data_IF_851174536025
#
_entry.id   IF_851174536025
#
_cell.length_a   1.000
_cell.length_b   1.000
_cell.length_c   1.000
_cell.angle_alpha   90.00
_cell.angle_beta   90.00
_cell.angle_gamma   90.00
#
_symmetry.space_group_name_H-M   'P 1'
#
loop_
_entity.id
_entity.type
_entity.pdbx_description
1 polymer ?
#
# COMPACT_ATOMS: atom_id res chain seq x y z
N UNK A 1 -0.43 34.62 -6.89
CA UNK A 1 -1.13 35.00 -5.93
C UNK A 1 -0.71 33.76 -5.10
N UNK A 2 -0.60 33.68 -4.06
CA UNK A 2 -0.74 32.24 -2.77
C UNK A 2 -2.00 32.16 -2.71
N UNK A 3 -2.52 30.76 -2.80
CA UNK A 3 -3.68 30.34 -3.05
C UNK A 3 -4.68 30.42 -1.58
N UNK A 4 -5.84 30.67 -1.94
CA UNK A 4 -6.41 31.44 -0.26
C UNK A 4 -6.83 29.78 0.04
N UNK A 5 -6.20 29.43 1.16
CA UNK A 5 -6.52 27.93 1.52
C UNK A 5 -7.27 28.05 2.53
N UNK A 6 -7.92 29.11 3.12
CA UNK A 6 -9.38 29.66 4.28
C UNK A 6 -10.81 28.94 3.37
N UNK A 7 -11.01 28.62 2.19
CA UNK A 7 -11.35 28.02 1.31
C UNK A 7 -11.72 26.40 1.34
N UNK A 8 -10.75 25.79 1.95
CA UNK A 8 -10.51 24.49 1.77
C UNK A 8 -10.93 23.36 3.32
N UNK A 9 -11.29 22.55 3.35
CA UNK A 9 -11.12 21.43 4.14
C UNK A 9 -9.72 20.55 4.23
N UNK A 10 -9.54 20.28 3.13
CA UNK A 10 -7.87 19.57 2.56
C UNK A 10 -7.97 20.29 1.62
N UNK A 11 -6.52 20.24 1.17
CA UNK A 11 -5.84 20.57 -0.08
C UNK A 11 -4.14 20.30 0.53
N UNK A 12 -3.99 19.30 -0.65
CA UNK A 12 -2.80 19.06 -0.56
C UNK A 12 -2.20 18.72 -2.30
N UNK A 13 -0.97 18.86 -2.24
CA UNK A 13 -0.20 19.12 -3.54
C UNK A 13 1.14 18.04 -3.78
N UNK A 14 1.23 17.06 -4.03
CA UNK A 14 2.74 16.24 -4.65
C UNK A 14 2.97 16.20 -6.14
N UNK A 15 4.34 16.01 -6.77
CA UNK A 15 4.94 16.02 -7.62
C UNK A 15 5.05 14.27 -8.49
N UNK A 16 4.11 13.46 -7.17
CA UNK A 16 4.50 11.95 -7.02
C UNK A 16 3.21 11.04 -7.31
N UNK A 17 2.57 12.11 -8.02
CA UNK A 17 1.78 11.43 -8.93
C UNK A 17 1.56 9.87 -9.70
N UNK A 18 2.25 9.12 -10.09
CA UNK A 18 2.66 8.31 -10.65
C UNK A 18 2.73 7.14 -9.48
N UNK A 19 3.35 7.51 -8.12
CA UNK A 19 3.42 7.24 -7.01
C UNK A 19 2.03 6.94 -6.09
N UNK A 20 0.84 7.79 -6.51
CA UNK A 20 -0.47 8.09 -5.86
C UNK A 20 -1.18 7.02 -7.01
N UNK A 21 -0.87 7.16 -8.24
CA UNK A 21 -1.68 6.24 -8.98
C UNK A 21 -1.19 4.55 -8.72
N UNK A 22 -0.30 3.98 -8.74
CA UNK A 22 0.48 3.23 -8.56
C UNK A 22 -0.27 2.34 -7.08
N UNK A 23 -0.16 3.17 -6.17
CA UNK A 23 -0.53 2.69 -5.08
C UNK A 23 -2.37 2.47 -4.60
N UNK A 24 -3.15 3.62 -5.71
CA UNK A 24 -4.70 3.41 -5.97
C UNK A 24 -4.98 2.26 -6.64
N UNK A 25 -4.08 2.06 -7.52
CA UNK A 25 -4.13 0.64 -8.38
C UNK A 25 -3.90 -0.51 -8.14
N UNK A 26 -3.05 -0.33 -6.66
CA UNK A 26 -3.11 -1.91 -5.84
C UNK A 26 -4.41 -1.72 -5.02
N UNK A 27 -4.63 -0.73 -4.36
CA UNK A 27 -5.77 -0.62 -3.53
C UNK A 27 -7.19 -1.17 -3.94
N UNK A 28 -7.58 -0.65 -5.23
CA UNK A 28 -8.55 -1.04 -5.69
C UNK A 28 -9.11 -2.46 -6.04
N UNK A 29 -8.04 -3.14 -6.01
CA UNK A 29 -8.31 -4.75 -6.15
C UNK A 29 -8.61 -5.85 -4.78
N UNK A 30 -8.28 -4.63 -3.75
CA UNK A 30 -8.47 -5.27 -2.10
C UNK A 30 -9.37 -5.13 -1.80
N UNK A 31 -9.64 -3.30 -2.17
CA UNK A 31 -10.60 -2.56 -1.26
C UNK A 31 -11.61 -2.16 -2.46
N UNK A 32 -13.30 -1.98 -2.13
CA UNK A 32 -14.09 -1.33 -3.12
C UNK A 32 -14.57 -0.32 -2.06
N UNK A 33 -15.15 -0.10 -0.85
CA UNK A 33 -15.49 1.35 -0.70
C UNK A 33 -14.42 1.13 0.99
N UNK A 34 -14.01 2.48 1.16
CA UNK A 34 -12.94 2.23 2.08
C UNK A 34 -12.78 3.97 2.71
N UNK A 35 -12.70 4.30 4.15
CA UNK A 35 -12.45 5.17 4.51
C UNK A 35 -11.02 6.37 4.35
N UNK A 36 -10.77 7.22 4.00
CA UNK A 36 -9.33 7.75 4.02
C UNK A 36 -9.80 8.68 4.86
N UNK A 37 -8.47 8.94 5.69
CA UNK A 37 -8.32 9.48 6.70
C UNK A 37 -7.30 10.96 6.67
N UNK A 38 -7.49 12.11 6.58
CA UNK A 38 -6.42 13.29 6.59
C UNK A 38 -7.03 13.98 8.00
N UNK A 39 -4.98 14.31 8.84
CA UNK A 39 -5.42 15.04 9.45
C UNK A 39 -4.16 16.32 9.30
N UNK A 40 -3.65 16.77 10.37
CA UNK A 40 -2.44 17.31 10.91
C UNK A 40 -0.75 16.32 10.36
N UNK A 41 -1.15 15.06 10.13
CA UNK A 41 0.34 14.11 10.28
C UNK A 41 0.15 13.56 8.87
N UNK A 42 -0.90 13.51 7.90
CA UNK A 42 -1.10 13.08 6.70
C UNK A 42 -2.32 12.50 6.50
N UNK A 43 -1.89 11.53 5.64
CA UNK A 43 -3.01 10.96 4.59
C UNK A 43 -3.22 9.43 5.69
N UNK A 44 -4.25 9.08 5.95
CA UNK A 44 -4.00 7.82 6.71
C UNK A 44 -5.09 6.66 5.96
N UNK A 45 -5.24 5.31 6.22
CA UNK A 45 -6.30 4.40 5.24
C UNK A 45 -5.98 2.84 5.95
N UNK A 46 -6.75 2.41 6.85
CA UNK A 46 -7.22 1.17 7.52
C UNK A 46 -8.16 0.64 7.66
N UNK A 47 -8.57 -0.45 6.50
CA UNK A 47 -9.56 -0.89 6.34
C UNK A 47 -9.06 -2.35 6.14
N UNK A 48 -9.92 -3.67 6.03
CA UNK A 48 -10.24 -4.64 5.79
C UNK A 48 -10.79 -5.08 4.28
N UNK A 49 -10.27 -6.30 3.40
CA UNK A 49 -10.67 -6.33 2.26
C UNK A 49 -12.57 -6.95 2.64
N UNK A 50 -13.36 -7.28 1.89
CA UNK A 50 -14.30 -7.76 2.14
C UNK A 50 -14.74 -9.33 2.76
N UNK A 51 -13.53 -10.32 2.75
CA UNK A 51 -13.35 -11.59 3.66
C UNK A 51 -12.51 -11.39 4.45
N UNK A 52 -12.43 -10.13 5.22
CA UNK A 52 -11.33 -9.99 6.72
C UNK A 52 -10.13 -10.90 6.66
N UNK A 53 -10.09 -11.61 5.38
CA UNK A 53 -8.61 -12.15 5.04
C UNK A 53 -7.44 -11.06 5.10
N UNK A 54 -7.65 -9.67 4.81
CA UNK A 54 -6.83 -8.96 4.36
C UNK A 54 -6.89 -7.74 5.12
N UNK A 55 -5.65 -7.13 5.79
CA UNK A 55 -5.87 -6.02 6.46
C UNK A 55 -4.72 -5.18 6.16
N UNK A 56 -5.46 -3.67 5.51
CA UNK A 56 -4.62 -2.48 4.57
C UNK A 56 -4.16 -1.63 6.18
N UNK A 57 -2.85 -0.85 6.12
CA UNK A 57 -2.71 0.04 7.05
C UNK A 57 -1.21 0.63 5.68
N UNK A 58 -2.08 1.97 5.89
CA UNK A 58 -1.73 3.42 4.72
C UNK A 58 -1.32 4.10 5.75
N UNK A 59 -0.10 4.74 5.30
CA UNK A 59 0.04 6.04 6.41
C UNK A 59 1.04 7.12 5.07
N UNK A 60 0.96 8.54 4.35
CA UNK A 60 1.07 9.03 3.65
C UNK A 60 1.46 9.93 4.74
N UNK A 61 3.03 10.95 4.77
CA UNK A 61 3.19 11.70 5.95
C UNK A 61 2.75 13.48 5.10
N UNK A 62 2.68 13.88 6.24
CA UNK A 62 2.08 15.47 5.77
C UNK A 62 3.25 16.29 4.72
N UNK A 63 4.68 16.29 5.77
CA UNK A 63 6.01 16.82 5.66
C UNK A 63 6.46 16.28 4.56
N UNK A 64 6.29 15.12 3.65
CA UNK A 64 6.50 14.11 2.39
C UNK A 64 5.32 15.44 0.59
N UNK A 65 4.88 16.06 1.36
CA UNK A 65 4.10 16.72 -0.06
C UNK A 65 4.41 17.91 0.00
N UNK A 66 4.37 18.45 -1.50
CA UNK A 66 4.71 19.98 -1.95
C UNK A 66 4.31 21.02 -1.10
N UNK A 67 2.60 20.60 -0.70
CA UNK A 67 2.17 21.64 0.43
C UNK A 67 1.41 20.60 1.27
N UNK A 68 1.05 20.75 1.82
CA UNK A 68 -0.43 20.05 2.77
C UNK A 68 -1.18 20.82 3.85
N UNK A 69 -2.27 20.81 4.27
CA UNK A 69 -3.38 21.60 4.28
C UNK A 69 -4.75 20.95 5.39
N UNK A 70 -4.61 20.45 6.25
CA UNK A 70 -5.64 19.95 6.88
C UNK A 70 -5.68 20.09 8.19
N UNK A 71 -6.38 21.12 8.29
CA UNK A 71 -6.71 21.78 9.49
C UNK A 71 -7.24 21.15 11.09
N UNK A 72 -8.31 20.34 10.16
CA UNK A 72 -8.96 19.53 10.98
C UNK A 72 -8.82 18.02 10.54
N UNK A 73 -9.06 17.21 11.71
CA UNK A 73 -8.77 15.52 11.13
C UNK A 73 -10.75 15.47 9.99
N UNK A 74 -10.48 14.71 9.22
CA UNK A 74 -11.68 15.10 7.75
C UNK A 74 -11.52 13.41 7.49
N UNK A 75 -12.71 12.70 7.56
CA UNK A 75 -12.45 11.45 7.23
C UNK A 75 -13.70 11.04 5.72
N UNK A 76 -13.28 10.47 4.79
CA UNK A 76 -14.00 10.65 3.74
C UNK A 76 -14.08 9.29 3.33
N UNK A 77 -15.79 8.38 3.06
CA UNK A 77 -15.78 6.98 1.88
C UNK A 77 -15.67 7.28 0.67
N UNK A 78 -15.37 6.67 -0.10
CA UNK A 78 -14.55 6.59 -1.63
C UNK A 78 -14.82 5.48 -2.00
N UNK A 79 -15.35 5.10 -3.60
CA UNK A 79 -15.06 3.84 -4.12
C UNK A 79 -13.84 4.16 -4.56
N UNK A 80 -12.95 2.89 -4.26
CA UNK A 80 -11.47 2.84 -4.84
C UNK A 80 -11.31 2.64 -6.34
N UNK A 81 -12.43 2.03 -6.89
CA UNK A 81 -12.63 1.61 -8.50
C UNK A 81 -12.65 3.06 -9.10
N UNK A 82 -13.62 3.87 -8.64
CA UNK A 82 -14.05 5.16 -8.76
C UNK A 82 -13.13 6.10 -9.22
N UNK A 83 -12.20 6.13 -7.95
CA UNK A 83 -11.14 6.85 -7.95
C UNK A 83 -10.06 6.64 -8.72
N UNK A 84 -10.01 5.63 -8.80
CA UNK A 84 -8.44 4.84 -10.15
C UNK A 84 -9.13 5.51 -11.69
N UNK A 85 -10.38 4.94 -11.41
CA UNK A 85 -10.83 6.13 -12.87
C UNK A 85 -10.37 6.82 -13.38
N UNK A 86 -10.61 7.62 -12.43
CA UNK A 86 -10.44 8.86 -12.38
C UNK A 86 -8.14 9.26 -12.38
N UNK A 87 -7.95 8.68 -11.89
CA UNK A 87 -6.36 9.15 -11.34
C UNK A 87 -5.58 8.31 -12.97
N UNK A 88 -6.41 6.92 -13.46
CA UNK A 88 -5.35 6.30 -14.18
C UNK A 88 -5.18 6.75 -15.69
N UNK A 89 -5.57 8.24 -15.71
CA UNK A 89 -5.06 9.05 -16.96
C UNK A 89 -3.77 9.72 -16.28
N UNK A 90 -3.31 10.14 -15.08
CA UNK A 90 -2.04 10.87 -14.70
C UNK A 90 -0.84 9.94 -15.29
N UNK A 91 0.50 11.00 -15.68
CA UNK A 91 1.53 10.48 -16.08
C UNK A 91 2.57 10.81 -14.54
N UNK A 92 3.39 10.21 -15.05
CA UNK A 92 4.47 10.42 -13.65
C UNK A 92 5.29 12.07 -13.92
N UNK A 93 4.92 12.41 -14.33
CA UNK A 93 5.47 14.10 -14.58
C UNK A 93 4.23 14.89 -14.03
N UNK A 94 2.99 14.22 -14.04
CA UNK A 94 1.57 15.54 -13.49
C UNK A 94 2.07 15.86 -12.09
N UNK A 95 1.55 16.88 -11.77
CA UNK A 95 1.44 17.43 -10.85
C UNK A 95 -0.23 17.00 -9.70
N UNK A 96 -0.50 16.49 -9.05
CA UNK A 96 -1.40 16.15 -8.64
C UNK A 96 -2.16 16.73 -7.36
N UNK A 97 -3.07 17.33 -7.51
CA UNK A 97 -3.63 18.42 -6.03
C UNK A 97 -5.04 17.84 -5.60
N UNK A 98 -4.97 17.42 -4.71
CA UNK A 98 -6.29 16.39 -4.26
C UNK A 98 -6.85 17.47 -2.68
N UNK A 99 -7.97 17.73 -3.15
CA UNK A 99 -8.96 19.27 -2.25
C UNK A 99 -10.15 18.90 -1.37
N UNK A 100 -10.93 18.97 -1.07
CA UNK A 100 -12.39 19.08 -1.08
C UNK A 100 -12.62 20.78 -0.40
N UNK A 101 -13.12 21.80 -1.02
CA UNK A 101 -13.58 22.51 -0.92
C UNK A 101 -14.77 22.73 0.47
N UNK A 102 -14.75 24.04 1.65
CA UNK A 102 -15.77 23.82 2.45
C UNK A 102 -17.08 23.97 2.01
N UNK A 103 -17.32 24.73 0.31
CA UNK A 103 -18.63 24.73 -0.20
C UNK A 103 -19.68 23.48 -0.33
N UNK A 104 -18.10 22.76 -1.13
CA UNK A 104 -18.83 21.20 -1.47
C UNK A 104 -18.27 20.07 -0.45
N UNK A 105 -18.52 19.82 0.72
CA UNK A 105 -17.76 19.26 1.27
C UNK A 105 -18.33 17.61 1.65
N UNK A 106 -19.05 17.21 0.20
CA UNK A 106 -19.52 15.80 -0.30
C UNK A 106 -18.92 15.19 -1.70
N UNK A 107 -17.56 16.29 -2.05
CA UNK A 107 -16.99 15.76 -3.02
C UNK A 107 -15.42 16.31 -2.77
N UNK A 108 -14.60 15.09 -3.47
CA UNK A 108 -13.38 15.49 -3.51
C UNK A 108 -12.70 15.55 -4.68
N UNK A 109 -12.06 16.35 -5.05
CA UNK A 109 -10.91 17.36 -6.29
C UNK A 109 -9.97 16.66 -6.56
N UNK A 110 -9.56 15.90 -7.57
CA UNK A 110 -8.69 15.92 -8.22
C UNK A 110 -8.20 16.89 -9.20
N UNK A 111 -6.99 17.65 -9.26
CA UNK A 111 -6.60 18.88 -9.90
C UNK A 111 -5.18 18.16 -10.56
N UNK A 112 -5.28 17.70 -11.65
CA UNK A 112 -4.13 17.31 -12.65
C UNK A 112 -3.33 17.97 -13.35
N UNK A 113 -1.94 18.26 -12.99
CA UNK A 113 -1.92 19.56 -14.02
C UNK A 113 -0.62 19.02 -14.82
N UNK A 114 -0.65 18.91 -16.22
CA UNK A 114 0.53 18.31 -17.18
C UNK A 114 1.17 19.88 -17.82
N UNK A 115 2.40 19.53 -16.95
CA UNK A 115 3.66 20.70 -17.49
C UNK A 115 3.69 20.63 -18.91
N UNK A 116 4.38 19.26 -19.73
CA UNK A 116 4.63 19.16 -21.09
C UNK A 116 3.46 19.26 -22.08
N UNK A 117 2.08 19.64 -21.66
CA UNK A 117 1.29 19.89 -22.57
C UNK A 117 0.78 21.13 -21.99
N UNK A 118 1.23 21.91 -21.09
CA UNK A 118 0.13 23.17 -19.84
C UNK A 118 -1.13 23.02 -20.61
N UNK A 119 -1.81 21.49 -20.04
CA UNK A 119 -2.92 21.53 -19.45
C UNK A 119 -3.35 21.08 -18.14
N UNK A 120 -4.42 21.53 -17.70
CA UNK A 120 -5.27 21.52 -16.34
C UNK A 120 -5.99 20.59 -16.54
N UNK A 121 -6.23 19.27 -15.71
CA UNK A 121 -7.96 18.58 -15.66
C UNK A 121 -8.29 18.91 -14.40
N UNK A 122 -9.42 19.01 -14.01
CA UNK A 122 -9.80 18.74 -12.04
C UNK A 122 -11.17 17.64 -12.51
N UNK A 123 -11.04 16.58 -11.51
CA UNK A 123 -12.32 15.87 -11.61
C UNK A 123 -12.80 15.94 -10.27
N UNK A 124 -14.20 15.80 -9.92
CA UNK A 124 -14.98 16.34 -8.74
C UNK A 124 -15.82 14.86 -8.35
N UNK A 125 -15.58 14.17 -7.63
CA UNK A 125 -16.40 12.90 -7.19
C UNK A 125 -16.91 12.73 -6.38
N UNK A 126 -17.87 12.34 -6.09
CA UNK A 126 -19.03 12.42 -4.74
C UNK A 126 -17.84 11.52 -3.90
N UNK A 127 -18.24 11.13 -2.51
CA UNK A 127 -17.42 10.59 -1.30
C UNK A 127 -19.31 9.98 -0.90
N UNK A 128 -18.59 9.05 -0.58
CA UNK A 128 -19.42 8.05 0.07
C UNK A 128 -19.82 8.64 1.50
N UNK A 129 -21.48 8.30 2.23
CA UNK A 129 -20.77 7.62 3.78
C UNK A 129 -21.00 6.41 4.27
N UNK A 130 -20.05 6.01 4.76
CA UNK A 130 -19.37 4.83 5.47
C UNK A 130 -19.19 4.95 6.72
N UNK A 131 -19.90 4.46 7.47
CA UNK A 131 -19.79 4.82 9.44
C UNK A 131 -18.31 4.18 9.60
N UNK A 132 -18.46 4.86 9.92
CA UNK A 132 -16.49 4.43 10.77
C UNK A 132 -16.23 4.06 11.77
N UNK A 133 -15.66 2.44 11.60
CA UNK A 133 -15.24 1.64 12.04
C UNK A 133 -13.67 1.39 12.66
N UNK A 134 -13.49 0.94 13.76
CA UNK A 134 -12.32 1.85 14.50
C UNK A 134 -11.33 0.59 14.32
N UNK A 135 -10.82 0.25 13.37
CA UNK A 135 -9.66 -0.94 13.38
C UNK A 135 -8.37 -0.32 14.30
N UNK A 136 -8.37 -1.14 15.55
CA UNK A 136 -6.76 -0.90 16.14
C UNK A 136 -6.28 -1.87 16.18
N UNK A 137 -4.82 -1.81 15.95
CA UNK A 137 -4.08 -2.66 15.45
C UNK A 137 -3.18 -2.79 16.97
N UNK A 138 -3.16 -3.51 17.30
CA UNK A 138 -2.34 -4.13 18.36
C UNK A 138 -1.08 -3.99 18.37
N UNK A 139 0.03 -3.28 19.22
CA UNK A 139 1.66 -3.82 19.30
C UNK A 139 1.93 -5.18 19.12
N UNK A 140 2.43 -5.17 18.48
CA UNK A 140 3.49 -6.72 18.08
C UNK A 140 5.23 -6.86 18.46
N UNK A 141 6.08 -7.60 19.18
CA UNK A 141 6.97 -8.07 19.16
C UNK A 141 7.17 -9.30 17.71
N UNK A 142 7.92 -8.73 16.73
CA UNK A 142 8.08 -10.30 15.79
C UNK A 142 9.47 -10.32 15.74
N UNK A 143 9.11 -12.12 15.77
CA UNK A 143 10.24 -13.49 15.49
C UNK A 143 10.91 -13.14 14.35
N UNK A 144 10.53 -12.80 13.30
CA UNK A 144 11.66 -12.54 12.04
C UNK A 144 11.73 -11.43 11.44
N UNK A 145 12.23 -10.33 10.92
CA UNK A 145 12.21 -9.20 10.64
C UNK A 145 13.82 -9.34 9.12
N UNK A 146 12.71 -9.06 7.97
CA UNK A 146 13.63 -8.90 7.16
C UNK A 146 13.64 -8.16 5.89
N UNK A 147 14.51 -8.00 4.79
CA UNK A 147 14.27 -7.17 4.04
C UNK A 147 14.47 -7.59 2.35
N UNK A 148 13.52 -8.13 1.67
CA UNK A 148 13.63 -8.24 0.46
C UNK A 148 13.89 -7.65 -0.86
N UNK A 149 14.36 -7.88 -2.04
CA UNK A 149 14.19 -7.10 -3.58
C UNK A 149 12.78 -7.44 -3.64
N UNK A 150 11.86 -6.43 -4.11
CA UNK A 150 10.37 -6.34 -4.50
C UNK A 150 10.51 -6.78 -5.55
N UNK A 151 10.98 -6.78 -6.46
CA UNK A 151 10.78 -7.31 -7.92
C UNK A 151 11.26 -9.08 -7.52
N UNK A 152 12.32 -9.80 -7.22
CA UNK A 152 12.56 -10.59 -6.75
C UNK A 152 11.30 -11.03 -6.07
N UNK A 153 10.77 -11.23 -4.94
CA UNK A 153 9.33 -11.37 -4.43
C UNK A 153 8.13 -10.96 -5.61
N UNK A 154 8.15 -10.37 -6.40
CA UNK A 154 7.44 -10.31 -7.18
C UNK A 154 7.33 -11.34 -8.29
N UNK A 155 8.28 -11.67 -8.77
CA UNK A 155 8.70 -13.45 -9.61
C UNK A 155 8.47 -14.26 -9.02
N UNK A 156 8.90 -14.59 -7.85
CA UNK A 156 8.44 -15.85 -6.75
C UNK A 156 6.89 -15.70 -6.13
N UNK A 157 6.47 -15.08 -6.49
CA UNK A 157 4.45 -14.89 -6.13
C UNK A 157 4.28 -15.52 -7.34
N UNK A 158 4.61 -14.92 -8.75
CA UNK A 158 3.89 -15.02 -9.95
C UNK A 158 4.30 -16.54 -10.15
N UNK A 159 5.52 -16.71 -10.09
CA UNK A 159 5.78 -17.98 -10.15
C UNK A 159 5.15 -19.50 -9.38
N UNK A 160 5.08 -19.09 -8.34
CA UNK A 160 4.32 -19.86 -7.50
C UNK A 160 2.69 -20.26 -7.50
N UNK A 161 2.88 -18.81 -7.78
CA UNK A 161 0.76 -18.66 -8.46
C UNK A 161 0.25 -19.83 -9.44
N UNK A 162 1.46 -20.22 -10.26
CA UNK A 162 1.18 -21.34 -11.46
C UNK A 162 0.94 -22.91 -11.10
N UNK A 163 1.41 -23.08 -9.87
CA UNK A 163 1.81 -24.16 -9.34
C UNK A 163 0.83 -24.25 -8.17
N UNK A 164 0.27 -23.33 -7.18
CA UNK A 164 -0.69 -23.66 -6.22
C UNK A 164 -1.35 -22.22 -5.67
N UNK A 165 -2.12 -22.50 -4.97
CA UNK A 165 -2.99 -21.26 -4.26
C UNK A 165 -2.57 -20.90 -3.10
N UNK A 166 -1.26 -21.72 -2.35
CA UNK A 166 -1.07 -21.24 -0.92
C UNK A 166 0.43 -21.56 -1.11
N UNK A 167 1.55 -20.67 -0.23
CA UNK A 167 2.63 -20.53 0.30
C UNK A 167 2.72 -20.53 1.35
N UNK A 168 3.78 -21.59 1.65
CA UNK A 168 4.53 -22.14 2.63
C UNK A 168 5.58 -20.97 3.10
N UNK A 169 5.90 -20.02 4.01
CA UNK A 169 6.85 -19.55 4.66
C UNK A 169 7.57 -19.82 5.56
N UNK A 170 8.56 -20.47 5.69
CA UNK A 170 9.28 -20.67 7.25
C UNK A 170 10.49 -19.87 6.62
N UNK A 171 11.06 -19.26 8.14
CA UNK A 171 12.42 -18.85 8.24
C UNK A 171 12.67 -19.51 9.84
N UNK A 172 14.43 -19.84 9.69
CA UNK A 172 15.10 -20.56 10.24
C UNK A 172 16.26 -20.30 10.13
N UNK A 173 16.94 -19.55 11.31
CA UNK A 173 18.09 -19.06 10.90
C UNK A 173 18.01 -17.84 10.03
N UNK A 174 19.05 -17.65 9.36
CA UNK A 174 19.42 -16.28 8.34
C UNK A 174 19.49 -17.27 6.90
N UNK A 175 17.97 -17.91 6.64
CA UNK A 175 17.48 -18.68 5.18
C UNK A 175 16.34 -18.32 5.72
N UNK A 176 15.56 -17.95 4.27
CA UNK A 176 13.90 -17.86 4.06
C UNK A 176 13.40 -19.32 2.84
N UNK A 177 13.03 -20.03 3.86
CA UNK A 177 12.33 -21.44 2.71
C UNK A 177 10.74 -21.17 2.58
N UNK A 178 10.68 -20.94 1.24
CA UNK A 178 9.61 -20.74 0.20
C UNK A 178 8.74 -22.41 0.04
N UNK A 179 7.59 -22.72 0.41
CA UNK A 179 7.64 -23.84 -0.54
C UNK A 179 5.70 -23.61 -1.10
N UNK A 180 5.11 -24.27 -2.36
CA UNK A 180 4.16 -24.11 -2.94
C UNK A 180 3.90 -25.84 -3.31
N UNK A 181 2.94 -26.26 -2.90
CA UNK A 181 2.36 -27.70 -3.55
C UNK A 181 1.01 -27.30 -4.27
N UNK A 182 1.40 -27.90 -5.74
CA UNK A 182 0.06 -28.06 -6.31
C UNK A 182 -0.38 -29.09 -7.19
N UNK A 183 -1.44 -29.61 -8.06
CA UNK A 183 -1.85 -30.73 -8.33
C UNK A 183 -0.91 -31.46 -9.46
N UNK A 184 0.32 -30.50 -10.06
CA UNK A 184 1.21 -31.10 -11.40
C UNK A 184 2.34 -30.98 -10.23
N UNK A 185 2.78 -30.22 -9.88
CA UNK A 185 3.83 -29.99 -9.51
C UNK A 185 4.31 -29.07 -8.28
N UNK A 186 5.44 -29.47 -7.39
CA UNK A 186 5.83 -29.18 -5.80
C UNK A 186 6.60 -27.83 -6.63
N UNK A 187 6.96 -26.64 -5.34
CA UNK A 187 8.04 -25.79 -6.00
C UNK A 187 8.74 -25.62 -4.41
N UNK A 188 9.98 -25.78 -3.89
CA UNK A 188 10.65 -25.26 -3.22
C UNK A 188 11.89 -24.39 -3.05
N UNK A 189 11.95 -23.00 -2.69
CA UNK A 189 13.10 -22.33 -2.84
C UNK A 189 13.63 -21.88 -1.69
N UNK A 190 15.11 -22.01 -1.09
CA UNK A 190 15.62 -21.54 -0.22
C UNK A 190 16.47 -20.29 -0.36
N UNK A 191 16.38 -19.11 0.21
CA UNK A 191 17.09 -17.87 0.23
C UNK A 191 17.81 -17.59 1.85
N UNK A 192 18.91 -17.55 1.26
CA UNK A 192 20.42 -17.38 2.12
C UNK A 192 20.15 -15.37 2.28
N UNK A 193 21.09 -15.16 2.83
CA UNK A 193 21.18 -13.62 2.65
C UNK A 193 22.19 -13.70 1.64
N UNK A 194 22.42 -12.26 1.15
CA UNK A 194 23.52 -11.39 -0.04
C UNK A 194 23.47 -10.19 0.02
N UNK A 195 24.38 -9.36 -0.48
CA UNK A 195 24.31 -8.06 0.44
C UNK A 195 23.61 -7.63 -0.48
N UNK A 196 23.39 -7.58 -1.90
CA UNK A 196 22.05 -6.97 -2.38
C UNK A 196 20.67 -7.51 -2.56
N UNK A 197 20.63 -8.95 -1.90
CA UNK A 197 19.52 -9.52 -1.93
C UNK A 197 18.40 -9.42 -0.36
N UNK A 198 18.51 -10.47 0.20
CA UNK A 198 17.36 -10.90 1.36
C UNK A 198 18.82 -10.90 2.78
N UNK A 199 18.21 -9.66 3.12
CA UNK A 199 19.00 -9.54 4.61
C UNK A 199 17.72 -9.49 5.67
N UNK A 200 18.30 -10.65 6.74
CA UNK A 200 17.86 -10.31 7.79
C UNK A 200 17.98 -9.21 9.24
N UNK A 201 17.14 -8.48 9.43
CA UNK A 201 17.38 -7.50 10.69
C UNK A 201 16.93 -7.94 12.27
N UNK A 202 16.15 -9.21 12.26
CA UNK A 202 15.79 -9.75 12.84
C UNK A 202 15.76 -11.36 12.43
N UNK A 203 16.73 -12.38 13.06
CA UNK A 203 16.46 -13.77 12.19
C UNK A 203 16.12 -14.87 13.97
N UNK A 204 15.44 -15.71 13.01
CA UNK A 204 15.05 -16.65 13.70
C UNK A 204 15.70 -17.83 14.56
N UNK A 205 15.84 -18.09 15.86
CA UNK A 205 16.80 -19.73 15.94
C UNK A 205 16.94 -20.54 15.16
N UNK A 206 17.88 -21.27 14.80
CA UNK A 206 17.64 -22.36 14.44
C UNK A 206 16.92 -23.20 14.83
N UNK A 207 17.18 -23.42 16.12
CA UNK A 207 16.03 -24.62 16.98
C UNK A 207 14.45 -24.21 16.76
N UNK A 208 13.86 -22.60 16.56
CA UNK A 208 12.97 -22.74 16.76
C UNK A 208 12.22 -21.65 15.26
N UNK A 209 11.63 -22.39 14.18
CA UNK A 209 11.56 -22.18 12.85
C UNK A 209 9.99 -21.42 13.06
N UNK A 210 9.85 -20.02 12.33
CA UNK A 210 9.00 -19.55 12.61
C UNK A 210 8.31 -19.58 11.26
N UNK A 211 7.24 -19.72 10.92
CA UNK A 211 6.57 -20.78 9.76
C UNK A 211 5.10 -20.01 9.64
N UNK A 212 4.42 -19.77 8.74
CA UNK A 212 3.48 -19.52 8.35
C UNK A 212 2.74 -19.77 6.96
N UNK A 213 1.02 -20.64 6.55
CA UNK A 213 0.49 -20.64 5.14
C UNK A 213 -0.19 -19.41 4.70
N UNK A 214 0.66 -18.74 3.64
CA UNK A 214 -0.69 -17.66 3.53
C UNK A 214 -1.12 -18.24 1.41
N UNK A 215 -1.78 -17.15 1.54
CA UNK A 215 -2.41 -17.41 0.24
C UNK A 215 -2.09 -16.74 -1.41
N UNK A 216 -1.49 -16.89 -1.97
CA UNK A 216 -0.48 -16.40 -3.00
C UNK A 216 -2.00 -15.65 -4.08
N UNK A 217 -2.89 -15.83 -3.88
CA UNK A 217 -3.80 -14.69 -4.63
C UNK A 217 -3.71 -13.63 -3.53
N UNK A 218 -3.46 -13.31 -2.63
CA UNK A 218 -3.58 -12.10 -1.79
C UNK A 218 -1.74 -11.18 -1.99
N UNK A 219 -1.32 -12.27 -1.89
CA UNK A 219 0.11 -12.02 -2.11
C UNK A 219 0.56 -11.22 -3.68
N UNK A 220 -0.27 -11.65 -4.30
CA UNK A 220 -0.32 -11.51 -5.73
C UNK A 220 -0.60 -10.10 -6.24
N UNK A 221 -1.94 -9.25 -5.49
CA UNK A 221 -2.40 -8.25 -5.16
C UNK A 221 -1.47 -7.49 -4.88
N UNK A 222 -0.43 -7.44 -3.69
CA UNK A 222 -0.01 -6.95 -2.83
C UNK A 222 1.57 -6.89 -3.87
N UNK A 223 2.00 -7.46 -4.77
CA UNK A 223 3.05 -7.26 -5.43
C UNK A 223 2.75 -6.36 -6.80
N UNK A 224 1.92 -5.77 -7.17
CA UNK A 224 1.23 -4.53 -7.80
C UNK A 224 2.29 -3.19 -7.17
N UNK A 225 2.29 -3.47 -5.78
CA UNK A 225 2.91 -2.29 -5.26
C UNK A 225 4.90 -2.47 -5.58
N UNK A 226 4.84 -2.98 -6.17
CA UNK A 226 6.33 -3.36 -6.59
C UNK A 226 7.39 -2.57 -7.33
N UNK A 227 6.86 -1.36 -8.23
CA UNK A 227 7.19 -0.26 -8.89
C UNK A 227 7.25 1.03 -7.32
N UNK A 228 6.70 0.87 -6.25
CA UNK A 228 6.72 1.92 -5.68
C UNK A 228 8.51 2.09 -4.59
N UNK A 229 9.13 0.84 -4.55
CA UNK A 229 10.07 0.72 -3.31
C UNK A 229 11.14 -0.30 -3.85
N UNK A 230 12.09 -0.16 -3.53
CA UNK A 230 13.13 -1.38 -4.46
C UNK A 230 13.13 -2.17 -3.55
N UNK A 231 12.72 -2.28 -2.03
CA UNK A 231 13.00 -3.54 -0.71
C UNK A 231 11.45 -3.61 -0.45
N UNK A 232 10.93 -4.22 -0.10
CA UNK A 232 9.68 -4.62 0.45
C UNK A 232 10.61 -5.07 1.91
N UNK A 233 9.74 -4.91 3.12
CA UNK A 233 10.19 -5.12 5.16
C UNK A 233 9.02 -6.37 5.00
N UNK A 234 9.31 -7.61 5.31
CA UNK A 234 8.73 -8.61 5.72
C UNK A 234 8.88 -8.81 7.44
N UNK A 235 7.72 -9.20 8.20
CA UNK A 235 7.46 -9.45 9.24
C UNK A 235 6.65 -10.37 9.76
N UNK A 236 7.32 -11.82 10.06
CA UNK A 236 7.07 -12.91 10.52
C UNK A 236 6.64 -13.56 12.27
N UNK A 237 6.04 -14.21 12.50
CA UNK A 237 5.74 -14.85 13.69
C UNK A 237 5.13 -15.65 13.55
N UNK A 238 4.36 -16.75 14.41
CA UNK A 238 3.98 -17.80 14.54
C UNK A 238 2.71 -17.66 14.83
N UNK A 239 1.52 -18.25 14.03
CA UNK A 239 0.40 -17.96 14.69
C UNK A 239 -0.57 -16.43 14.54
N UNK A 240 0.37 -15.89 13.74
CA UNK A 240 0.22 -14.11 13.07
C UNK A 240 -0.16 -13.77 12.03
N UNK A 241 -0.63 -13.25 11.47
CA UNK A 241 -0.43 -12.97 9.79
C UNK A 241 0.72 -12.03 9.32
N UNK A 242 0.91 -12.77 8.35
CA UNK A 242 2.17 -11.96 7.48
C UNK A 242 2.35 -10.44 7.21
N UNK A 243 3.06 -9.54 7.71
CA UNK A 243 2.93 -7.91 7.33
C UNK A 243 3.93 -8.36 6.20
N UNK A 244 3.46 -7.72 4.83
CA UNK A 244 4.48 -6.92 3.98
C UNK A 244 4.39 -5.45 3.88
N UNK A 245 5.37 -4.70 4.26
CA UNK A 245 5.46 -3.30 4.12
C UNK A 245 6.05 -2.73 2.78
N UNK A 246 5.58 -2.19 2.23
CA UNK A 246 5.96 -0.94 1.21
C UNK A 246 6.00 0.21 1.67
N UNK A 247 6.93 0.82 0.88
CA UNK A 247 7.31 2.24 1.18
C UNK A 247 6.96 2.60 -0.29
N UNK A 248 5.72 4.16 0.08
CA UNK A 248 5.17 4.40 -1.11
C UNK A 248 6.13 5.77 -1.59
N UNK A 249 7.29 5.23 -2.52
CA UNK A 249 8.51 5.98 -2.72
C UNK A 249 8.44 7.01 -1.90
N UNK A 250 8.94 8.48 -1.72
CA UNK A 250 9.17 9.21 -0.85
C UNK A 250 8.06 9.86 0.25
N UNK A 251 6.65 9.34 0.11
CA UNK A 251 5.50 9.78 0.85
C UNK A 251 5.30 9.38 2.07
N UNK A 252 6.05 7.82 2.06
CA UNK A 252 6.02 6.98 3.78
C UNK A 252 6.06 5.27 3.44
#
# INVERSE_FOLDING_TARGET
MPEDMSKYLVNIKTVQSGAIRILVEALKDILTDTNIIFDETGVKLIATDNSQSVLIHMRLLAEKFESFHCPKKTVIGVNMNNMFKLLKTMVNNDILSIFIEKNEPNKIGFQINNIDKNSQTIFKMNLLDIGEDEIKIPPVKFETELTFPSAEFQKLVRDMTNIGENIDIKSVGHSLLLNCEGDFANQETILSETQDGLNFSLASKPETPIQGSFSLKYLLLFTKCTNLCNLIHMYIKNDYPLIIKYDVANLG
#
